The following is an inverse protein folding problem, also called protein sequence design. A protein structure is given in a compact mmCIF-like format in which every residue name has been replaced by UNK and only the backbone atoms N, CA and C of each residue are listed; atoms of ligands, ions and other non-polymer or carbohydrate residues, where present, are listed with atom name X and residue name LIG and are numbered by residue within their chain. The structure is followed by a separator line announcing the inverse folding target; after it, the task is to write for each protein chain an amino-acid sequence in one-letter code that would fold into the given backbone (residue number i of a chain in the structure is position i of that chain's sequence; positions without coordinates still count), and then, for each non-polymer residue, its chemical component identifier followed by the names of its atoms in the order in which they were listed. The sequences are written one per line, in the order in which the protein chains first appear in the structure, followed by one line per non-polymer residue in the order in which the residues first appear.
data_IF_740293114622
#
_entry.id   IF_740293114622
#
_cell.length_a   1.000
_cell.length_b   1.000
_cell.length_c   1.000
_cell.angle_alpha   90.00
_cell.angle_beta   90.00
_cell.angle_gamma   90.00
#
_symmetry.space_group_name_H-M   'P 1'
#
loop_
_entity.id
_entity.type
_entity.pdbx_description
1 polymer ?
#
# COMPACT_ATOMS: atom_id res chain seq x y z
N UNK A 1 25.81 -6.69 5.01
CA UNK A 1 25.74 -8.06 4.24
C UNK A 1 24.03 -7.09 3.18
N UNK A 2 24.98 -6.84 1.90
CA UNK A 2 23.44 -6.59 1.36
C UNK A 2 22.19 -7.50 1.08
N UNK A 3 21.14 -7.06 1.35
CA UNK A 3 20.08 -8.18 0.75
C UNK A 3 19.88 -7.48 -0.89
N UNK A 4 19.74 -9.16 -1.71
CA UNK A 4 19.98 -8.57 -2.94
C UNK A 4 18.03 -8.08 -3.72
N UNK A 5 18.19 -6.87 -3.96
CA UNK A 5 17.54 -6.11 -4.46
C UNK A 5 16.42 -6.93 -5.93
N UNK A 6 15.10 -7.39 -4.87
CA UNK A 6 14.01 -8.28 -6.14
C UNK A 6 13.84 -6.91 -7.11
N UNK A 7 13.83 -8.29 -8.04
CA UNK A 7 13.90 -7.89 -9.84
C UNK A 7 12.50 -7.36 -9.90
N UNK A 8 12.12 -5.94 -9.83
CA UNK A 8 10.93 -5.47 -10.48
C UNK A 8 10.80 -6.57 -11.55
N UNK A 9 9.42 -7.16 -11.74
CA UNK A 9 8.40 -7.47 -12.26
C UNK A 9 7.20 -6.49 -12.53
N UNK A 10 7.91 -6.06 -13.90
CA UNK A 10 6.87 -4.96 -14.43
C UNK A 10 5.83 -4.92 -14.46
N UNK A 11 4.62 -4.55 -13.67
CA UNK A 11 3.48 -4.41 -14.04
C UNK A 11 2.79 -4.04 -15.73
N UNK A 12 2.02 -4.57 -15.69
CA UNK A 12 1.45 -4.53 -16.98
C UNK A 12 0.94 -3.01 -17.58
N UNK A 13 1.78 -2.40 -17.96
CA UNK A 13 1.51 -0.92 -18.27
C UNK A 13 -0.32 -0.71 -18.76
N UNK A 14 -0.99 0.13 -18.39
CA UNK A 14 -2.05 -0.33 -19.53
C UNK A 14 -1.92 1.18 -20.08
N UNK A 15 -2.17 1.23 -21.67
CA UNK A 15 -1.49 1.86 -22.62
C UNK A 15 -2.67 2.51 -22.83
N UNK A 16 -3.05 3.86 -23.27
CA UNK A 16 -4.26 4.51 -23.37
C UNK A 16 -4.11 4.83 -25.08
N UNK A 17 -4.34 4.47 -25.78
CA UNK A 17 -4.32 4.20 -27.37
C UNK A 17 -5.02 5.81 -27.62
N UNK A 18 -4.67 6.93 -28.67
CA UNK A 18 -5.13 7.88 -29.25
C UNK A 18 -6.80 8.13 -29.71
N UNK A 19 -7.05 6.91 -29.15
CA UNK A 19 -8.67 6.92 -29.33
C UNK A 19 -10.12 6.95 -27.93
N UNK A 20 -8.90 7.16 -27.38
CA UNK A 20 -9.68 6.98 -26.01
C UNK A 20 -10.06 5.49 -25.22
N UNK A 21 -9.51 4.59 -25.90
CA UNK A 21 -10.08 2.83 -25.53
C UNK A 21 -9.45 2.88 -24.82
N UNK A 22 -9.71 2.24 -23.67
CA UNK A 22 -8.67 1.72 -22.51
C UNK A 22 -8.43 0.11 -23.03
N UNK A 23 -7.79 -0.42 -23.59
CA UNK A 23 -7.48 -1.40 -24.11
C UNK A 23 -6.79 -2.78 -22.70
N UNK A 24 -7.70 -3.07 -22.45
CA UNK A 24 -7.44 -4.34 -21.04
C UNK A 24 -6.72 -5.36 -22.35
N UNK A 25 -5.45 -5.91 -21.62
CA UNK A 25 -4.86 -6.91 -22.00
C UNK A 25 -5.54 -8.41 -22.14
N UNK A 26 -6.42 -8.08 -22.85
CA UNK A 26 -6.88 -9.64 -23.12
C UNK A 26 -7.75 -9.99 -25.04
N UNK A 27 -7.68 -10.76 -25.07
CA UNK A 27 -7.84 -11.15 -26.43
C UNK A 27 -9.53 -10.85 -26.74
N UNK A 28 -10.16 -10.14 -27.41
CA UNK A 28 -11.73 -9.69 -27.14
C UNK A 28 -12.13 -10.30 -28.89
N UNK A 29 -12.93 -11.69 -28.39
CA UNK A 29 -13.51 -12.56 -29.39
C UNK A 29 -14.51 -12.12 -29.64
N UNK A 30 -14.56 -11.11 -30.97
CA UNK A 30 -15.99 -10.73 -31.60
C UNK A 30 -16.62 -11.27 -32.44
N UNK A 31 -18.04 -12.12 -31.87
CA UNK A 31 -18.97 -12.72 -32.74
C UNK A 31 -19.93 -11.43 -32.61
N UNK A 32 -20.70 -12.20 -33.96
CA UNK A 32 -21.70 -11.44 -34.74
C UNK A 32 -22.68 -10.65 -33.97
N UNK A 33 -22.65 -10.39 -33.29
CA UNK A 33 -23.85 -9.71 -32.10
C UNK A 33 -23.46 -9.53 -30.60
N UNK A 34 -21.95 -9.49 -30.47
CA UNK A 34 -21.50 -8.54 -29.01
C UNK A 34 -20.16 -9.40 -28.80
N UNK A 35 -19.28 -8.37 -28.42
CA UNK A 35 -17.96 -8.74 -28.24
C UNK A 35 -17.83 -9.72 -26.83
N UNK A 36 -17.38 -11.16 -26.67
CA UNK A 36 -16.95 -11.27 -25.18
C UNK A 36 -15.70 -11.13 -24.97
N UNK A 37 -15.42 -10.28 -23.67
CA UNK A 37 -14.21 -10.39 -23.29
C UNK A 37 -13.75 -11.90 -22.32
N UNK A 38 -12.57 -12.31 -23.30
CA UNK A 38 -11.98 -12.70 -22.51
C UNK A 38 -10.30 -12.43 -22.09
N UNK A 39 -10.58 -12.64 -20.74
CA UNK A 39 -9.64 -11.97 -19.73
C UNK A 39 -8.79 -13.50 -19.04
N UNK A 40 -7.49 -13.34 -18.80
CA UNK A 40 -7.23 -14.04 -17.76
C UNK A 40 -7.30 -14.01 -16.48
N UNK A 41 -7.59 -15.31 -15.87
CA UNK A 41 -8.01 -15.73 -14.79
C UNK A 41 -7.30 -14.37 -13.51
N UNK A 42 -6.03 -14.53 -13.86
CA UNK A 42 -4.88 -13.78 -13.54
C UNK A 42 -5.34 -12.07 -12.71
N UNK A 43 -5.73 -11.64 -13.95
CA UNK A 43 -6.05 -10.23 -14.67
C UNK A 43 -7.67 -9.87 -13.45
N UNK A 44 -8.20 -11.11 -13.71
CA UNK A 44 -9.74 -10.72 -12.80
C UNK A 44 -9.55 -10.79 -11.44
N UNK A 45 -8.77 -11.68 -11.03
CA UNK A 45 -7.90 -11.42 -9.54
C UNK A 45 -7.50 -10.24 -9.32
N UNK A 46 -6.63 -9.66 -9.57
CA UNK A 46 -5.62 -8.77 -9.22
C UNK A 46 -6.72 -7.68 -9.51
N UNK A 47 -7.52 -7.44 -10.30
CA UNK A 47 -8.75 -6.45 -10.70
C UNK A 47 -9.58 -6.15 -9.27
N UNK A 48 -10.22 -7.56 -8.81
CA UNK A 48 -10.46 -7.62 -7.57
C UNK A 48 -9.88 -7.38 -6.31
N UNK A 49 -8.08 -7.67 -6.41
CA UNK A 49 -7.90 -7.23 -5.16
C UNK A 49 -7.57 -5.88 -5.28
N UNK A 50 -7.25 -4.98 -6.26
CA UNK A 50 -7.25 -3.39 -6.32
C UNK A 50 -8.10 -3.07 -5.56
N UNK A 51 -9.42 -3.26 -5.98
CA UNK A 51 -10.85 -3.20 -5.15
C UNK A 51 -11.11 -3.33 -3.97
N UNK A 52 -10.20 -4.01 -3.27
CA UNK A 52 -10.86 -4.92 -2.09
C UNK A 52 -9.19 -5.16 -1.20
N UNK A 53 -8.76 -3.96 -0.86
CA UNK A 53 -7.19 -3.98 -0.37
C UNK A 53 -7.24 -3.71 1.19
N UNK A 54 -6.88 -5.10 2.01
CA UNK A 54 -7.67 -4.84 3.70
C UNK A 54 -6.13 -4.82 4.15
N UNK A 55 -6.27 -3.24 4.37
CA UNK A 55 -5.02 -2.79 5.44
C UNK A 55 -4.64 -3.34 6.92
N UNK A 56 -3.37 -3.61 6.97
CA UNK A 56 -2.82 -3.96 8.21
C UNK A 56 -2.79 -2.75 8.97
N UNK A 57 -3.22 -1.94 10.51
CA UNK A 57 -2.98 -0.78 10.45
C UNK A 57 -1.88 -1.17 11.36
N UNK A 58 -0.69 -0.13 11.34
CA UNK A 58 0.38 0.00 12.00
C UNK A 58 0.63 1.69 12.54
N UNK A 59 -0.47 1.35 13.48
CA UNK A 59 -0.31 3.26 14.00
C UNK A 59 0.78 3.19 15.39
N UNK A 60 1.92 4.26 15.48
CA UNK A 60 2.90 4.24 16.29
C UNK A 60 2.76 6.28 16.64
N UNK A 61 2.13 6.75 16.08
CA UNK A 61 2.13 8.38 16.51
C UNK A 61 1.12 9.28 15.43
N UNK A 62 1.38 10.65 15.77
CA UNK A 62 0.50 11.64 15.22
C UNK A 62 -0.17 11.15 13.32
N UNK A 63 0.69 10.65 12.64
CA UNK A 63 0.14 10.16 11.56
C UNK A 63 -0.96 9.00 11.72
N UNK A 64 -0.77 8.59 12.73
CA UNK A 64 -2.26 7.23 12.68
C UNK A 64 -3.87 8.28 13.31
N UNK A 65 -3.47 9.53 13.97
CA UNK A 65 -4.22 9.58 14.18
C UNK A 65 -5.29 10.63 12.71
N UNK A 66 -4.66 10.82 11.79
CA UNK A 66 -4.52 11.06 10.60
C UNK A 66 -5.30 9.97 9.33
N UNK A 67 -4.68 8.74 10.27
CA UNK A 67 -5.04 7.94 8.92
C UNK A 67 -6.59 7.14 9.55
N UNK A 68 -6.77 7.47 11.34
CA UNK A 68 -8.06 7.56 11.43
C UNK A 68 -9.11 8.58 11.03
N UNK A 69 -8.72 9.82 10.80
CA UNK A 69 -9.52 10.79 10.26
C UNK A 69 -9.97 10.35 8.81
N UNK A 70 -9.24 9.75 8.01
CA UNK A 70 -9.34 9.22 6.54
C UNK A 70 -10.53 8.30 6.67
N UNK A 71 -10.75 7.35 7.74
CA UNK A 71 -11.63 6.30 7.99
C UNK A 71 -13.02 6.74 8.24
N UNK A 72 -13.15 8.44 8.65
CA UNK A 72 -14.05 9.24 9.19
C UNK A 72 -14.84 9.21 8.42
N UNK A 73 -16.40 9.31 8.37
CA UNK A 73 -17.37 9.70 7.61
C UNK A 73 -17.18 10.73 6.56
N UNK A 74 -16.65 11.86 6.68
CA UNK A 74 -15.99 13.14 5.72
C UNK A 74 -15.38 12.23 4.91
N UNK A 75 -14.32 11.69 4.84
CA UNK A 75 -13.43 11.14 3.86
C UNK A 75 -13.75 9.81 3.34
N UNK A 76 -13.62 8.48 4.25
CA UNK A 76 -14.68 7.40 4.47
C UNK A 76 -13.71 6.83 2.82
N UNK A 77 -12.24 6.13 3.13
CA UNK A 77 -11.83 5.04 2.51
C UNK A 77 -12.47 3.95 2.10
N UNK A 78 -13.63 3.66 2.66
CA UNK A 78 -14.75 2.57 2.36
C UNK A 78 -15.15 2.05 1.10
N UNK A 79 -15.44 3.85 0.36
CA UNK A 79 -15.96 3.57 -0.81
C UNK A 79 -15.20 3.29 -2.03
N UNK A 80 -13.62 3.22 -1.51
CA UNK A 80 -12.47 2.63 -2.29
C UNK A 80 -12.13 1.46 -1.85
N UNK A 81 -12.94 0.31 -1.18
CA UNK A 81 -12.91 -1.06 -0.47
C UNK A 81 -11.42 -0.80 0.32
N UNK A 82 -11.42 -0.23 1.00
CA UNK A 82 -10.43 -0.17 2.22
C UNK A 82 -10.65 -0.14 3.67
N UNK A 83 -12.70 -0.71 3.74
CA UNK A 83 -13.36 -0.84 4.74
C UNK A 83 -12.47 -1.51 5.81
N UNK A 84 -11.97 -2.98 5.66
CA UNK A 84 -11.86 -3.65 6.75
C UNK A 84 -10.32 -3.64 7.17
N UNK A 85 -10.58 -2.84 7.88
CA UNK A 85 -8.91 -3.01 8.86
C UNK A 85 -8.60 -4.02 10.02
N UNK A 86 -7.70 -5.05 9.63
CA UNK A 86 -7.39 -6.08 10.09
C UNK A 86 -6.69 -5.70 11.36
N UNK A 87 -6.70 -6.63 12.15
CA UNK A 87 -5.73 -6.82 13.29
C UNK A 87 -4.42 -7.60 13.27
N UNK A 88 -4.99 -8.83 12.26
CA UNK A 88 -4.17 -9.28 11.98
C UNK A 88 -3.24 -9.51 10.46
N UNK A 89 -1.96 -9.97 10.70
CA UNK A 89 -1.29 -9.57 9.16
C UNK A 89 -1.37 -10.62 8.50
N UNK A 90 -1.79 -11.84 8.94
CA UNK A 90 -2.20 -12.76 8.05
C UNK A 90 -3.40 -12.78 7.05
N UNK A 91 -4.52 -11.71 7.35
CA UNK A 91 -5.34 -11.89 6.54
C UNK A 91 -5.66 -10.53 5.61
N UNK A 92 -3.84 -9.56 5.87
CA UNK A 92 -4.01 -8.29 5.43
C UNK A 92 -3.06 -7.85 4.19
N UNK A 93 -2.98 -7.52 3.45
CA UNK A 93 -2.85 -7.56 1.86
C UNK A 93 -1.79 -5.86 1.70
N UNK A 94 -2.39 -4.79 2.23
CA UNK A 94 -1.43 -3.74 2.66
C UNK A 94 -0.99 -3.31 4.07
N UNK A 95 0.03 -2.96 4.54
CA UNK A 95 0.30 -2.47 5.83
C UNK A 95 0.71 -1.18 5.24
N UNK A 96 -0.35 -0.24 6.53
CA UNK A 96 0.38 1.43 6.14
C UNK A 96 1.11 1.43 7.95
N UNK A 97 2.10 2.04 7.71
CA UNK A 97 2.79 2.67 8.87
C UNK A 97 2.62 3.79 8.33
N UNK A 98 1.85 3.87 9.81
CA UNK A 98 1.71 5.66 10.25
C UNK A 98 1.96 6.04 11.35
N UNK A 99 3.67 7.04 11.49
CA UNK A 99 4.20 7.50 12.22
C UNK A 99 5.83 7.17 12.55
N UNK A 100 6.30 7.71 13.81
CA UNK A 100 7.28 7.64 14.21
C UNK A 100 7.51 5.60 14.58
N UNK A 101 8.87 5.03 13.83
CA UNK A 101 9.61 3.66 14.08
C UNK A 101 10.37 3.67 15.24
N UNK A 102 9.97 3.28 16.48
CA UNK A 102 11.05 3.39 17.09
C UNK A 102 12.16 2.22 17.46
N UNK A 103 13.30 1.74 17.58
CA UNK A 103 14.83 0.67 17.42
C UNK A 103 13.98 -0.26 18.07
N UNK A 104 12.97 -0.38 19.37
CA UNK A 104 12.58 -1.48 19.92
C UNK A 104 11.53 -1.90 18.94
N UNK A 105 10.57 -1.60 18.46
CA UNK A 105 9.39 -1.45 17.60
C UNK A 105 9.98 -2.62 16.21
N UNK A 106 11.25 -1.82 15.73
CA UNK A 106 11.53 -2.59 14.31
C UNK A 106 11.38 -3.92 13.90
N UNK A 107 11.76 -5.01 15.45
CA UNK A 107 11.73 -6.34 15.12
C UNK A 107 10.37 -6.93 14.78
N UNK A 108 9.59 -5.93 16.03
CA UNK A 108 7.89 -6.70 15.76
C UNK A 108 7.49 -5.76 14.09
N UNK A 109 7.31 -5.13 13.39
CA UNK A 109 7.30 -4.49 12.53
C UNK A 109 7.97 -5.48 11.00
N UNK A 110 9.28 -6.00 11.05
CA UNK A 110 9.42 -7.10 10.44
C UNK A 110 8.71 -7.84 10.54
N UNK A 111 8.59 -8.56 11.70
CA UNK A 111 7.62 -9.79 11.76
C UNK A 111 6.37 -9.67 11.83
N UNK A 112 5.40 -8.61 11.42
CA UNK A 112 4.41 -8.72 11.03
C UNK A 112 4.64 -8.64 9.89
N UNK A 113 5.57 -8.08 8.78
CA UNK A 113 5.18 -8.02 7.13
C UNK A 113 5.63 -9.25 7.24
N UNK A 114 6.72 -10.59 7.45
CA UNK A 114 7.22 -11.30 7.60
C UNK A 114 5.80 -12.59 7.66
N UNK A 115 4.60 -12.28 8.00
CA UNK A 115 3.20 -13.05 8.55
C UNK A 115 2.40 -12.43 7.29
N UNK A 116 2.44 -11.57 6.79
CA UNK A 116 1.24 -11.42 5.57
C UNK A 116 1.49 -12.43 4.94
N UNK A 117 0.38 -12.35 4.24
CA UNK A 117 0.86 -13.12 3.01
C UNK A 117 0.80 -12.73 1.58
N UNK A 118 1.35 -13.36 0.74
CA UNK A 118 1.68 -12.64 -0.71
C UNK A 118 0.06 -12.97 -1.74
N UNK A 119 0.16 -11.53 -2.14
CA UNK A 119 0.77 -10.35 -2.48
C UNK A 119 0.90 -9.42 -1.57
N UNK A 120 1.78 -8.74 -1.05
CA UNK A 120 1.57 -7.82 -0.10
C UNK A 120 2.27 -6.49 -0.27
N UNK A 121 1.94 -5.54 0.17
CA UNK A 121 2.11 -4.18 -0.05
C UNK A 121 2.61 -3.36 0.94
N UNK A 122 3.32 -2.30 1.25
CA UNK A 122 3.75 -1.28 1.66
C UNK A 122 3.56 0.05 1.78
N UNK A 123 2.69 0.96 2.57
CA UNK A 123 2.55 2.33 2.52
C UNK A 123 3.39 3.02 3.63
N UNK A 124 4.67 3.96 3.36
CA UNK A 124 5.15 4.58 4.36
C UNK A 124 4.40 6.00 4.78
N UNK A 125 3.28 6.07 6.06
CA UNK A 125 2.54 7.50 6.18
C UNK A 125 3.45 8.21 6.77
N UNK A 126 3.61 9.34 6.50
CA UNK A 126 4.73 10.86 6.54
C UNK A 126 5.65 10.91 6.35
N UNK A 127 6.57 11.64 7.28
CA UNK A 127 8.00 11.93 7.26
C UNK A 127 8.42 11.32 8.38
N UNK A 128 8.46 10.85 8.85
CA UNK A 128 8.81 9.95 10.21
C UNK A 128 8.70 8.12 9.65
N UNK A 129 7.74 8.11 9.02
CA UNK A 129 7.96 6.24 8.29
C UNK A 129 9.02 6.53 7.14
N UNK A 130 8.81 7.51 6.19
CA UNK A 130 9.70 7.85 5.25
C UNK A 130 10.98 8.10 5.78
N UNK A 131 11.81 8.73 6.61
CA UNK A 131 13.18 9.58 6.88
C UNK A 131 13.41 9.26 8.33
N UNK A 132 12.64 8.77 9.24
CA UNK A 132 12.72 9.28 10.31
C UNK A 132 11.81 11.12 11.04
N UNK A 133 11.81 12.08 9.96
CA UNK A 133 11.65 13.28 9.83
C UNK A 133 12.21 13.98 10.85
N UNK A 134 11.34 14.68 11.87
CA UNK A 134 11.88 15.41 13.07
C UNK A 134 12.72 15.00 13.77
N UNK A 135 12.81 13.84 13.92
CA UNK A 135 13.55 12.54 14.95
C UNK A 135 14.79 12.56 14.37
N UNK A 136 15.06 12.90 12.51
CA UNK A 136 16.44 12.33 11.74
C UNK A 136 17.50 12.61 13.09
N UNK A 137 17.57 13.94 13.34
CA UNK A 137 18.94 14.18 13.73
C UNK A 137 18.86 13.53 15.35
N UNK A 138 19.98 13.82 15.74
CA UNK A 138 20.29 13.69 17.50
C UNK A 138 19.35 12.67 17.85
N UNK A 139 18.88 11.60 17.62
CA UNK A 139 17.83 10.71 18.20
C UNK A 139 18.27 9.14 18.15
N UNK A 140 18.49 8.74 19.03
CA UNK A 140 19.32 7.63 19.25
C UNK A 140 18.08 6.07 19.05
N UNK A 141 16.95 6.27 19.35
CA UNK A 141 15.83 5.27 19.45
C UNK A 141 15.12 5.07 18.69
N UNK A 142 15.15 6.26 17.53
CA UNK A 142 14.04 6.38 16.11
C UNK A 142 15.26 5.64 14.97
N UNK A 143 14.18 4.80 14.25
CA UNK A 143 14.70 4.30 12.68
C UNK A 143 14.47 5.59 11.95
N UNK A 144 15.64 5.73 11.11
CA UNK A 144 15.71 6.38 9.80
C UNK A 144 14.88 6.26 9.01
N UNK A 145 13.69 5.33 8.69
CA UNK A 145 12.90 5.12 7.22
C UNK A 145 12.13 4.24 7.76
N UNK A 146 11.01 3.52 7.37
CA UNK A 146 10.56 2.28 6.89
C UNK A 146 11.69 1.24 6.39
N UNK A 147 11.97 1.73 4.92
CA UNK A 147 12.63 1.31 4.02
C UNK A 147 14.01 0.39 4.95
N UNK A 148 14.37 0.83 5.83
CA UNK A 148 15.99 0.11 6.86
C UNK A 148 15.37 -0.62 7.56
N UNK A 149 13.84 -1.17 7.42
CA UNK A 149 13.45 -2.44 7.87
C UNK A 149 12.39 -3.15 6.88
N UNK A 150 12.06 -3.05 5.96
CA UNK A 150 11.29 -3.69 4.88
C UNK A 150 11.27 -2.81 4.02
N UNK A 151 10.89 -3.75 2.48
CA UNK A 151 11.01 -2.64 1.65
C UNK A 151 9.62 -2.03 1.75
N UNK A 152 9.50 -0.88 0.78
CA UNK A 152 8.66 0.07 1.01
C UNK A 152 7.96 -0.07 -0.34
N UNK A 153 6.77 0.44 -0.85
CA UNK A 153 6.30 0.35 -1.58
C UNK A 153 5.58 2.03 -2.57
N UNK A 154 5.43 2.84 -1.47
CA UNK A 154 4.66 3.82 -1.57
C UNK A 154 4.99 4.42 -0.49
N UNK A 155 5.29 5.54 -0.34
CA UNK A 155 5.37 7.04 0.16
C UNK A 155 4.58 8.02 0.13
N UNK A 156 4.12 8.36 1.27
CA UNK A 156 3.15 9.64 1.65
C UNK A 156 3.62 10.29 2.41
N UNK A 157 4.17 12.14 1.56
CA UNK A 157 4.82 12.89 2.19
C UNK A 157 3.89 13.52 3.03
N UNK A 158 4.93 14.17 4.46
CA UNK A 158 3.60 15.02 5.32
C UNK A 158 4.05 15.14 6.53
N UNK A 159 3.43 15.88 7.39
CA UNK A 159 3.85 15.98 8.63
C UNK A 159 2.67 16.29 9.46
N UNK A 160 1.71 15.58 9.89
CA UNK A 160 1.07 14.26 9.12
C UNK A 160 0.71 15.00 7.65
N UNK A 161 0.48 14.21 6.96
CA UNK A 161 0.04 13.80 5.56
C UNK A 161 -1.67 14.32 5.66
N UNK A 162 -2.55 15.08 4.75
CA UNK A 162 -3.40 15.61 4.76
C UNK A 162 -4.23 13.81 4.10
N UNK A 163 -5.83 13.95 4.83
CA UNK A 163 -6.54 12.52 4.50
C UNK A 163 -6.70 12.48 2.83
N UNK A 164 -6.72 13.46 2.36
CA UNK A 164 -6.82 13.02 0.51
C UNK A 164 -5.22 12.64 0.14
N UNK A 165 -5.00 12.96 0.38
CA UNK A 165 -3.24 12.81 0.19
C UNK A 165 -2.81 11.10 0.53
N UNK A 166 -3.72 10.23 1.38
CA UNK A 166 -3.54 8.93 1.49
C UNK A 166 -4.62 7.93 0.39
N UNK A 167 -5.74 8.99 0.03
CA UNK A 167 -6.85 8.11 -0.81
C UNK A 167 -6.29 8.03 -2.29
#
# INVERSE_FOLDING_TARGET
RGFPLRSQEKSPTMEVTPNNTIQFPGDVIQTPGGGILVSKLDQVINWARSNSLWPLVFGTSCCAIEMMSTASAKYDWSRFGFEVARATPRQADVIIIAGTIVNKMAPVLKRLYDQMAEPKYVIAMGACATSGGPFFYNTYSVVKGADHIIPVDVYVAGCPPRPEALI
#
